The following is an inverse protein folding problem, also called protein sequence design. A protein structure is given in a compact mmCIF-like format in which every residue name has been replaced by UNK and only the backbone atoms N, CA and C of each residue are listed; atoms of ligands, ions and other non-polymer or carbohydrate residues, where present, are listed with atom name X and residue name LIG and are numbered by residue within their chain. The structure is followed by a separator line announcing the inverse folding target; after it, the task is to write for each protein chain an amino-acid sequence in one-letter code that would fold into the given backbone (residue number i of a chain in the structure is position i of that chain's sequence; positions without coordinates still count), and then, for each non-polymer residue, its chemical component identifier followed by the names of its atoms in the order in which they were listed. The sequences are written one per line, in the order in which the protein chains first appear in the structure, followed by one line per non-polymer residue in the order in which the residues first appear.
data_IF_704090255209
#
_entry.id   IF_704090255209
#
_cell.length_a   1.000
_cell.length_b   1.000
_cell.length_c   1.000
_cell.angle_alpha   90.00
_cell.angle_beta   90.00
_cell.angle_gamma   90.00
#
_symmetry.space_group_name_H-M   'P 1'
#
loop_
_entity.id
_entity.type
_entity.pdbx_description
1 polymer ?
#
# COMPACT_ATOMS: atom_id res chain seq x y z
N UNK A 1 14.76 -15.24 -10.06
CA UNK A 1 15.20 -13.45 -9.93
C UNK A 1 13.61 -12.32 -9.37
N UNK A 2 12.81 -13.27 -9.65
CA UNK A 2 11.58 -12.23 -8.53
C UNK A 2 11.89 -12.36 -7.09
N UNK A 3 12.26 -13.40 -6.83
CA UNK A 3 12.57 -13.82 -4.88
C UNK A 3 14.19 -12.96 -4.62
N UNK A 4 15.20 -11.99 -5.65
CA UNK A 4 16.21 -11.65 -5.62
C UNK A 4 15.46 -10.02 -5.45
N UNK A 5 14.69 -9.43 -6.07
CA UNK A 5 13.95 -7.96 -5.44
C UNK A 5 13.21 -7.72 -4.95
N UNK A 6 12.65 -8.86 -4.09
CA UNK A 6 12.01 -8.58 -3.36
C UNK A 6 12.57 -8.53 -1.67
N UNK A 7 13.75 -9.67 -2.07
CA UNK A 7 14.86 -9.16 -0.83
C UNK A 7 15.69 -7.94 -0.97
N UNK A 8 16.05 -7.05 -1.78
CA UNK A 8 16.94 -5.78 -2.10
C UNK A 8 15.30 -5.05 -1.24
N UNK A 9 14.08 -5.16 -1.76
CA UNK A 9 12.64 -3.60 -1.43
C UNK A 9 12.99 -3.88 0.16
N UNK A 10 12.95 -5.49 0.76
CA UNK A 10 12.99 -5.94 2.30
C UNK A 10 14.03 -5.49 2.69
N UNK A 11 15.28 -4.45 2.21
CA UNK A 11 16.41 -4.15 2.72
C UNK A 11 16.27 -2.43 2.86
N UNK A 12 16.06 -2.09 1.52
CA UNK A 12 15.90 -0.60 1.43
C UNK A 12 14.40 -0.50 2.34
N UNK A 13 13.24 -1.37 2.75
CA UNK A 13 12.38 -0.56 4.25
C UNK A 13 12.79 -0.75 5.19
N UNK A 14 13.80 -1.63 5.56
CA UNK A 14 14.63 -1.77 6.84
C UNK A 14 15.12 -0.57 7.12
N UNK A 15 16.35 -0.50 6.15
CA UNK A 15 17.16 0.71 6.29
C UNK A 15 16.38 1.78 6.40
N UNK A 16 15.43 2.61 5.30
CA UNK A 16 14.52 3.34 5.79
C UNK A 16 14.35 3.63 6.87
N UNK A 17 13.70 2.60 8.08
CA UNK A 17 13.41 3.00 9.10
C UNK A 17 14.07 2.54 10.26
N UNK A 18 15.65 2.09 9.92
CA UNK A 18 16.18 1.53 10.86
C UNK A 18 17.04 2.47 12.33
N UNK A 19 16.88 3.67 11.95
CA UNK A 19 17.60 4.96 12.10
C UNK A 19 16.53 6.13 12.90
N UNK A 20 15.21 5.29 13.04
CA UNK A 20 13.86 6.07 13.39
C UNK A 20 13.22 5.28 14.27
N UNK A 21 13.45 5.34 15.32
CA UNK A 21 12.57 4.53 16.69
C UNK A 21 11.46 5.47 17.07
N UNK A 22 10.95 6.64 16.96
CA UNK A 22 10.27 7.30 16.98
C UNK A 22 9.12 7.04 16.16
N UNK A 23 9.28 6.93 14.67
CA UNK A 23 9.07 6.64 13.97
C UNK A 23 7.97 5.06 14.17
N UNK A 24 8.82 4.03 14.19
CA UNK A 24 8.51 2.47 14.23
C UNK A 24 7.53 2.52 15.60
N UNK A 25 7.92 3.61 16.66
CA UNK A 25 6.70 3.60 17.58
C UNK A 25 5.77 3.99 17.33
N UNK A 26 5.40 5.09 16.69
CA UNK A 26 4.08 5.89 16.61
C UNK A 26 3.72 5.14 15.47
N UNK A 27 3.95 4.34 14.64
CA UNK A 27 2.97 3.36 13.67
C UNK A 27 3.04 1.84 14.51
N UNK A 28 3.22 1.63 15.29
CA UNK A 28 3.03 0.33 16.74
C UNK A 28 1.47 0.48 16.12
N UNK A 29 0.85 -0.95 15.97
CA UNK A 29 -0.51 -1.06 15.90
C UNK A 29 -1.22 -0.50 15.34
N UNK A 30 -0.91 0.66 14.49
CA UNK A 30 -1.55 1.38 13.57
C UNK A 30 -2.39 0.85 12.66
N UNK A 31 -3.43 1.03 11.86
CA UNK A 31 -4.28 0.53 10.84
C UNK A 31 -4.85 1.37 9.55
N UNK A 32 -3.86 1.52 8.81
CA UNK A 32 -3.56 1.98 7.73
C UNK A 32 -4.28 1.42 6.36
N UNK A 33 -4.98 2.55 6.01
CA UNK A 33 -5.78 2.45 4.20
C UNK A 33 -5.24 3.07 3.63
N UNK A 34 -5.04 2.68 2.25
CA UNK A 34 -4.51 3.13 0.95
C UNK A 34 -5.64 3.14 0.37
N UNK A 35 -6.19 4.08 -0.76
CA UNK A 35 -6.71 4.07 -2.02
C UNK A 35 -5.45 4.01 -2.83
N UNK A 36 -6.08 3.16 -4.19
CA UNK A 36 -5.07 2.82 -5.11
C UNK A 36 -3.49 1.97 -4.75
N UNK A 37 -3.86 0.99 -3.49
CA UNK A 37 -3.14 0.67 -3.06
C UNK A 37 -2.39 -0.83 -3.86
N UNK A 38 -3.10 -1.70 -4.77
CA UNK A 38 -2.18 -2.00 -6.17
C UNK A 38 -1.05 -1.06 -7.16
N UNK A 39 -0.73 0.07 -6.69
CA UNK A 39 -0.27 0.80 -7.62
C UNK A 39 1.34 1.15 -7.14
N UNK A 40 2.31 1.44 -7.70
CA UNK A 40 3.57 1.51 -7.59
C UNK A 40 4.06 1.85 -6.01
N UNK A 41 3.24 2.84 -5.35
CA UNK A 41 3.30 3.49 -4.19
C UNK A 41 2.61 2.65 -3.05
N UNK A 42 1.64 1.99 -3.39
CA UNK A 42 0.97 1.12 -2.10
C UNK A 42 1.32 -0.16 -2.41
N UNK A 43 2.25 -0.75 -3.46
CA UNK A 43 3.19 -1.98 -3.27
C UNK A 43 3.91 -1.46 -2.42
N UNK A 44 5.06 -0.65 -2.44
CA UNK A 44 5.97 -0.40 -1.90
C UNK A 44 5.36 0.06 -0.14
N UNK A 45 4.20 0.06 0.06
CA UNK A 45 4.01 0.36 1.78
C UNK A 45 3.44 -0.65 1.52
N UNK A 46 2.89 -1.79 1.06
CA UNK A 46 2.71 -3.33 1.75
C UNK A 46 3.59 -3.65 2.10
N UNK A 47 4.97 -3.08 1.08
CA UNK A 47 6.18 -4.32 1.27
C UNK A 47 7.22 -3.67 2.52
N UNK A 48 7.02 -2.46 2.82
CA UNK A 48 6.83 -1.47 3.79
C UNK A 48 6.68 -2.16 5.67
N UNK A 49 5.56 -2.58 5.66
CA UNK A 49 4.49 -2.75 6.28
C UNK A 49 5.13 -4.19 6.75
N UNK A 50 5.07 -5.54 5.83
CA UNK A 50 5.48 -6.50 5.64
C UNK A 50 7.07 -6.72 6.40
N UNK A 51 7.68 -5.79 6.00
CA UNK A 51 9.25 -5.77 6.82
C UNK A 51 9.46 -5.31 8.03
N UNK A 52 8.82 -4.07 8.39
CA UNK A 52 8.94 -3.77 9.89
C UNK A 52 7.91 -4.80 10.67
N UNK A 53 6.61 -5.19 10.05
CA UNK A 53 6.30 -6.39 11.01
C UNK A 53 7.02 -7.48 11.46
N UNK A 54 7.66 -7.78 10.43
CA UNK A 54 8.59 -9.35 10.27
C UNK A 54 9.49 -8.90 11.08
N UNK A 55 10.52 -7.42 11.33
CA UNK A 55 11.53 -7.61 11.82
C UNK A 55 11.26 -6.93 13.06
N UNK A 56 10.10 -5.82 13.61
CA UNK A 56 9.82 -5.45 14.64
C UNK A 56 8.62 -5.55 15.32
N UNK A 57 7.87 -6.44 14.52
CA UNK A 57 6.86 -7.06 15.04
C UNK A 57 5.88 -5.65 15.95
N UNK A 58 5.78 -4.98 14.86
CA UNK A 58 5.15 -3.70 15.05
C UNK A 58 3.61 -3.64 15.04
N UNK A 59 2.86 -5.35 14.30
CA UNK A 59 1.73 -5.29 14.26
C UNK A 59 0.77 -4.20 13.63
N UNK A 60 1.32 -3.28 12.49
CA UNK A 60 1.00 -2.57 11.64
C UNK A 60 -0.16 -3.46 11.08
N UNK A 61 -1.88 -2.95 10.47
CA UNK A 61 -2.56 -3.26 9.86
C UNK A 61 -2.94 -2.86 8.51
N UNK A 62 -3.19 -2.92 7.42
CA UNK A 62 -3.07 -2.48 6.03
C UNK A 62 -4.47 -3.24 5.18
N UNK A 63 -5.00 -1.68 4.79
CA UNK A 63 -5.88 -2.20 3.69
C UNK A 63 -5.92 -1.66 2.79
N UNK A 64 -5.78 -2.14 1.31
CA UNK A 64 -5.49 -2.02 0.14
C UNK A 64 -6.94 -1.50 -0.66
N UNK A 65 -6.54 -0.62 -1.01
CA UNK A 65 -8.38 -0.21 -1.78
C UNK A 65 -7.95 -0.08 -3.43
N UNK A 66 -8.55 -0.86 -4.60
CA UNK A 66 -8.25 -0.87 -5.11
C UNK A 66 -9.08 -1.58 -6.18
N UNK A 67 -9.46 -0.84 -7.78
CA UNK A 67 -10.68 -1.40 -8.34
C UNK A 67 -10.30 -3.05 -8.65
N UNK A 68 -9.23 -3.14 -9.23
CA UNK A 68 -8.80 -4.66 -10.06
C UNK A 68 -8.05 -5.35 -9.59
N UNK A 69 -7.72 -5.89 -8.37
CA UNK A 69 -7.06 -6.25 -7.38
C UNK A 69 -6.57 -7.51 -8.00
N UNK A 70 -6.93 -8.22 -8.58
CA UNK A 70 -6.39 -9.90 -9.06
C UNK A 70 -5.17 -10.10 -9.62
N UNK A 71 -4.62 -8.70 -10.32
CA UNK A 71 -3.42 -8.85 -11.40
C UNK A 71 -1.99 -8.36 -10.20
N UNK A 72 -2.68 -8.21 -9.26
CA UNK A 72 -1.57 -7.36 -8.18
C UNK A 72 -1.75 -8.65 -6.89
N UNK A 73 -2.53 -9.40 -6.54
CA UNK A 73 -2.59 -10.61 -6.24
C UNK A 73 -1.72 -11.85 -6.14
N UNK A 74 -1.74 -12.43 -7.96
CA UNK A 74 -1.11 -13.39 -8.65
C UNK A 74 0.34 -12.53 -8.28
N UNK A 75 0.42 -11.31 -8.88
CA UNK A 75 2.03 -10.60 -8.52
C UNK A 75 2.73 -10.77 -7.74
N UNK A 76 2.25 -10.38 -6.50
CA UNK A 76 2.95 -10.26 -4.93
C UNK A 76 1.97 -11.18 -4.38
N UNK A 77 2.20 -12.51 -4.14
CA UNK A 77 1.37 -13.40 -3.85
C UNK A 77 1.99 -13.93 -2.06
N UNK A 78 3.32 -13.38 -1.57
CA UNK A 78 3.97 -12.98 -0.67
C UNK A 78 3.38 -12.08 0.57
N UNK A 79 2.83 -10.88 -0.14
CA UNK A 79 2.03 -10.03 0.45
C UNK A 79 0.79 -10.58 0.38
N UNK A 80 -0.38 -10.79 -0.24
CA UNK A 80 -1.33 -11.32 -0.43
C UNK A 80 -1.90 -12.56 0.63
N UNK A 81 -1.07 -13.59 0.92
CA UNK A 81 -1.29 -14.37 1.95
C UNK A 81 -0.83 -13.92 3.02
N UNK A 82 -0.63 -12.40 3.66
CA UNK A 82 -0.61 -11.87 4.88
C UNK A 82 -1.68 -11.90 5.73
N UNK A 83 -1.88 -12.13 6.59
CA UNK A 83 -3.38 -11.14 7.27
C UNK A 83 -3.44 -10.01 7.98
N UNK A 84 -2.17 -9.54 8.25
CA UNK A 84 -1.84 -7.88 8.29
C UNK A 84 -2.34 -6.97 7.30
N UNK A 85 -2.39 -7.47 5.96
CA UNK A 85 -2.26 -7.40 4.63
C UNK A 85 -3.82 -7.20 4.03
N UNK A 86 -4.76 -6.72 4.34
CA UNK A 86 -5.98 -6.83 3.18
C UNK A 86 -6.47 -6.24 1.75
N UNK A 87 -6.54 -6.83 0.77
CA UNK A 87 -7.06 -6.16 -0.41
C UNK A 87 -8.36 -6.22 -0.78
N UNK A 88 -8.80 -4.73 -0.89
CA UNK A 88 -10.42 -4.94 -1.31
C UNK A 88 -10.91 -4.39 -2.67
N UNK A 89 -10.94 -4.59 -3.41
CA UNK A 89 -12.08 -4.11 -4.55
C UNK A 89 -13.40 -3.53 -4.22
N UNK A 90 -12.27 -2.36 -4.48
CA UNK A 90 -13.08 -0.55 -4.37
C UNK A 90 -12.73 0.59 -5.45
N UNK A 91 -13.84 1.23 -5.81
CA UNK A 91 -13.13 2.39 -7.12
C UNK A 91 -13.52 3.33 -5.90
N UNK A 92 -12.58 4.52 -5.58
CA UNK A 92 -12.60 5.63 -5.05
C UNK A 92 -13.54 6.57 -5.38
N UNK A 93 -14.39 6.49 -6.80
CA UNK A 93 -15.36 7.44 -7.18
C UNK A 93 -16.57 6.70 -6.58
N UNK A 94 -16.54 5.83 -6.14
CA UNK A 94 -17.96 4.76 -5.62
C UNK A 94 -18.05 5.35 -4.33
N UNK A 95 -18.84 5.58 -3.48
CA UNK A 95 -19.01 5.94 -2.23
C UNK A 95 -18.42 4.62 -1.42
N UNK A 96 -17.39 4.77 -0.43
CA UNK A 96 -17.69 3.72 0.22
C UNK A 96 -16.74 4.34 2.08
N UNK A 97 -16.77 3.27 2.66
CA UNK A 97 -16.37 4.13 4.45
C UNK A 97 -14.54 3.42 4.73
N UNK A 98 -13.90 3.38 5.04
CA UNK A 98 -12.62 2.97 5.61
C UNK A 98 -13.48 2.23 7.10
N UNK A 99 -12.37 1.26 7.67
CA UNK A 99 -12.90 0.94 8.86
C UNK A 99 -13.02 1.77 10.06
N UNK A 100 -13.94 1.51 10.89
CA UNK A 100 -13.70 2.41 11.63
C UNK A 100 -12.24 2.62 12.80
N UNK A 101 -11.51 1.87 12.58
CA UNK A 101 -10.62 1.49 13.71
C UNK A 101 -9.29 1.95 12.75
N UNK A 102 -9.32 2.59 11.40
CA UNK A 102 -8.62 3.50 10.54
C UNK A 102 -8.14 4.57 11.13
N UNK A 103 -6.48 4.07 11.27
CA UNK A 103 -5.72 5.34 11.77
C UNK A 103 -5.18 6.37 11.19
N UNK A 104 -4.86 6.08 10.01
CA UNK A 104 -4.40 6.63 8.84
C UNK A 104 -4.78 6.15 7.53
N UNK A 105 -5.14 7.58 6.86
CA UNK A 105 -5.71 7.19 5.09
C UNK A 105 -4.08 7.66 4.21
N UNK A 106 -3.84 6.81 3.44
CA UNK A 106 -3.04 7.66 2.53
C UNK A 106 -4.12 7.51 1.14
N UNK A 107 -4.05 8.81 0.30
CA UNK A 107 -4.55 8.19 -1.26
C UNK A 107 -3.53 8.50 -2.13
N UNK A 108 -3.03 7.14 -2.62
CA UNK A 108 -2.40 6.85 -3.84
C UNK A 108 -2.87 6.72 -4.83
N UNK A 109 -4.40 6.75 -5.05
CA UNK A 109 -4.84 6.38 -6.56
C UNK A 109 -4.74 7.81 -7.25
N UNK A 110 -4.45 7.40 -8.19
CA UNK A 110 -3.78 8.76 -9.49
C UNK A 110 -3.26 8.00 -10.74
N UNK A 111 -3.53 8.89 -11.39
CA UNK A 111 -2.94 8.14 -12.97
C UNK A 111 -1.54 9.07 -13.56
N UNK A 112 -0.48 8.55 -13.29
CA UNK A 112 0.67 9.13 -13.30
C UNK A 112 1.09 9.72 -14.53
N UNK A 113 0.52 9.08 -15.56
CA UNK A 113 0.68 9.36 -16.94
C UNK A 113 0.77 10.50 -18.12
N UNK A 114 1.30 11.26 -18.25
CA UNK A 114 1.23 12.89 -18.32
C UNK A 114 0.37 12.50 -19.76
N UNK A 115 0.68 11.70 -20.51
CA UNK A 115 -0.47 11.42 -21.75
C UNK A 115 -1.53 11.20 -21.50
N UNK A 116 -2.14 10.35 -20.72
CA UNK A 116 -3.40 10.22 -20.47
C UNK A 116 -4.16 11.69 -19.22
N UNK A 117 -3.54 12.37 -19.02
CA UNK A 117 -3.99 13.99 -18.25
C UNK A 117 -3.80 14.75 -19.68
N UNK A 118 -3.30 14.51 -20.84
CA UNK A 118 -3.72 15.64 -21.90
C UNK A 118 -4.47 15.18 -22.82
N UNK A 119 -4.80 13.62 -22.78
CA UNK A 119 -5.42 13.11 -23.50
C UNK A 119 -7.30 12.89 -23.16
N UNK A 120 -6.92 12.54 -21.96
CA UNK A 120 -8.63 12.43 -20.84
C UNK A 120 -8.32 13.30 -19.60
N UNK A 121 -8.71 14.45 -19.56
CA UNK A 121 -8.01 15.11 -18.25
C UNK A 121 -9.41 14.80 -17.16
N UNK A 122 -10.68 14.16 -17.43
CA UNK A 122 -11.88 14.35 -17.05
C UNK A 122 -11.47 12.96 -15.91
N UNK A 123 -11.16 12.20 -16.58
CA UNK A 123 -10.58 10.94 -16.41
C UNK A 123 -9.52 10.52 -14.72
N UNK A 124 -8.39 12.03 -15.47
CA UNK A 124 -7.20 12.06 -13.85
C UNK A 124 -7.96 12.74 -13.18
N UNK A 125 -8.86 13.89 -13.27
CA UNK A 125 -9.59 15.03 -12.20
C UNK A 125 -11.00 13.95 -11.19
N UNK A 126 -11.30 12.48 -11.27
CA UNK A 126 -11.98 11.53 -11.37
C UNK A 126 -11.51 10.83 -9.95
N UNK A 127 -9.98 11.15 -9.84
CA UNK A 127 -9.21 9.95 -8.51
C UNK A 127 -8.35 10.90 -8.06
N UNK A 128 -7.98 12.40 -8.07
CA UNK A 128 -7.69 13.20 -7.55
C UNK A 128 -7.96 13.25 -6.37
#
# INVERSE_FOLDING_TARGET
MQESRFAEIRQDALAACAGQPDVRAALARQHIAVTGGTGFLGTWIAELVAALNDEYRLGITLDLYARNPDEWLQRYPHLAARLDIRVRAQDVRSSFEFAKNTSYVIHAAGIPNNRVHSSDPLRVFQTT
#
